data_IF_967166990487
#
_entry.id   IF_967166990487
#
_cell.length_a   1.000
_cell.length_b   1.000
_cell.length_c   1.000
_cell.angle_alpha   90.00
_cell.angle_beta   90.00
_cell.angle_gamma   90.00
#
_symmetry.space_group_name_H-M   'P 1'
#
loop_
_entity.id
_entity.type
_entity.pdbx_description
1 polymer ?
#
# COMPACT_ATOMS: atom_id res chain seq x y z
N UNK A 1 -6.19 -20.34 5.94
CA UNK A 1 -6.77 -22.08 5.54
C UNK A 1 -5.07 -22.37 4.96
N UNK A 2 -4.50 -22.17 4.05
CA UNK A 2 -3.23 -22.33 3.70
C UNK A 2 -1.64 -22.52 5.16
N UNK A 3 -1.99 -21.39 6.01
CA UNK A 3 -0.88 -21.06 6.53
C UNK A 3 -1.04 -21.98 7.77
N UNK A 4 -2.94 -22.65 7.76
CA UNK A 4 -2.72 -23.09 9.45
C UNK A 4 -1.99 -25.16 8.95
N UNK A 5 -2.10 -25.02 7.44
CA UNK A 5 -1.03 -26.57 7.20
C UNK A 5 0.33 -26.50 7.01
N UNK A 6 0.62 -25.51 6.48
CA UNK A 6 1.88 -25.28 5.81
C UNK A 6 3.08 -24.62 7.43
N UNK A 7 2.21 -24.10 7.95
CA UNK A 7 3.35 -23.11 9.03
C UNK A 7 4.03 -22.52 8.76
N UNK A 8 4.35 -21.65 7.35
CA UNK A 8 5.65 -21.20 7.34
C UNK A 8 4.99 -19.51 6.79
N UNK A 9 5.73 -18.45 7.48
CA UNK A 9 5.64 -16.91 6.97
C UNK A 9 5.43 -16.96 5.44
N UNK A 10 4.53 -16.26 4.92
CA UNK A 10 4.98 -16.23 3.28
C UNK A 10 4.09 -14.51 2.54
N UNK A 11 4.20 -14.33 1.77
CA UNK A 11 3.32 -12.82 1.62
C UNK A 11 2.09 -13.15 1.57
N UNK A 12 1.36 -14.68 1.27
CA UNK A 12 0.42 -14.82 0.70
C UNK A 12 -0.57 -14.66 2.42
N UNK A 13 0.16 -14.82 3.43
CA UNK A 13 -0.72 -14.29 4.68
C UNK A 13 -0.96 -12.86 4.75
N UNK A 14 -0.15 -11.76 4.26
CA UNK A 14 -0.61 -10.41 3.87
C UNK A 14 -1.67 -9.85 2.44
N UNK A 15 -1.61 -10.59 1.64
CA UNK A 15 -2.53 -11.06 0.87
C UNK A 15 -3.57 -10.81 1.04
N UNK A 16 -3.74 -12.10 1.82
CA UNK A 16 -5.12 -12.82 1.63
C UNK A 16 -6.01 -12.02 3.39
N UNK A 17 -4.97 -12.01 4.05
CA UNK A 17 -5.16 -11.34 5.74
C UNK A 17 -5.39 -10.06 5.58
N UNK A 18 -4.87 -9.00 4.65
CA UNK A 18 -4.69 -7.73 4.93
C UNK A 18 -5.37 -6.83 3.83
N UNK A 19 -4.68 -7.09 2.27
CA UNK A 19 -4.66 -6.58 1.41
C UNK A 19 -6.29 -6.73 1.06
N UNK A 20 -6.86 -8.02 0.57
CA UNK A 20 -8.12 -8.49 0.25
C UNK A 20 -9.55 -7.79 1.39
N UNK A 21 -9.06 -8.02 2.87
CA UNK A 21 -9.90 -7.11 3.69
C UNK A 21 -9.99 -5.87 3.67
N UNK A 22 -8.93 -5.03 3.14
CA UNK A 22 -8.60 -3.77 3.10
C UNK A 22 -9.48 -3.07 1.97
N UNK A 23 -9.48 -3.54 0.98
CA UNK A 23 -10.72 -3.35 -0.16
C UNK A 23 -12.27 -3.81 -0.36
N UNK A 24 -12.28 -5.21 0.83
CA UNK A 24 -13.84 -5.12 0.87
C UNK A 24 -14.18 -4.11 2.06
N UNK A 25 -13.49 -3.66 2.78
CA UNK A 25 -13.66 -3.03 4.51
C UNK A 25 -13.74 -1.17 3.25
N UNK A 26 -12.77 -1.05 2.45
CA UNK A 26 -12.86 0.47 2.61
C UNK A 26 -13.04 0.80 1.36
N UNK A 27 -13.10 -0.13 0.12
CA UNK A 27 -13.19 -0.01 -1.35
C UNK A 27 -14.65 0.15 -1.72
N UNK A 28 -14.99 1.44 -2.66
CA UNK A 28 -16.62 1.58 -3.10
C UNK A 28 -17.03 -0.08 -4.14
N UNK A 29 -17.88 -0.21 -4.10
CA UNK A 29 -18.32 -1.25 -5.13
C UNK A 29 -17.83 -1.62 -6.12
N UNK A 30 -17.58 -0.33 -7.00
CA UNK A 30 -17.06 -0.15 -8.09
C UNK A 30 -15.38 -0.61 -7.82
N UNK A 31 -14.74 -0.58 -7.13
CA UNK A 31 -13.48 -0.79 -6.51
C UNK A 31 -13.33 -2.33 -6.14
N UNK A 32 -14.05 -2.74 -5.53
CA UNK A 32 -14.58 -4.09 -5.14
C UNK A 32 -14.35 -4.98 -6.88
N UNK A 33 -15.63 -4.24 -7.35
CA UNK A 33 -15.76 -4.89 -8.50
C UNK A 33 -14.59 -5.60 -9.50
N UNK A 34 -13.21 -4.28 -9.59
CA UNK A 34 -12.46 -3.94 -9.87
C UNK A 34 -11.24 -4.94 -9.41
N UNK A 35 -10.96 -4.36 -8.08
CA UNK A 35 -9.48 -5.13 -7.82
C UNK A 35 -9.84 -6.45 -6.89
N UNK A 36 -11.10 -6.80 -6.24
CA UNK A 36 -11.02 -8.12 -5.66
C UNK A 36 -10.64 -9.70 -6.70
N UNK A 37 -11.56 -9.69 -7.79
CA UNK A 37 -11.53 -10.51 -8.78
C UNK A 37 -10.09 -11.02 -9.32
N UNK A 38 -9.29 -9.76 -9.16
CA UNK A 38 -7.39 -9.83 -9.74
C UNK A 38 -6.93 -10.10 -8.69
N UNK A 39 -7.19 -9.77 -7.50
CA UNK A 39 -6.46 -10.53 -6.43
C UNK A 39 -6.83 -12.33 -6.31
N UNK A 40 -8.27 -11.96 -5.90
CA UNK A 40 -8.84 -13.69 -5.83
C UNK A 40 -7.79 -14.76 -6.59
N UNK A 41 -7.89 -14.46 -7.96
CA UNK A 41 -7.45 -14.60 -9.02
C UNK A 41 -5.46 -14.90 -8.80
N UNK A 42 -5.49 -14.55 -8.30
CA UNK A 42 -3.55 -13.85 -7.88
C UNK A 42 -3.07 -13.51 -8.87
N UNK A 43 -3.84 -12.52 -9.99
CA UNK A 43 -3.32 -11.95 -10.87
C UNK A 43 -2.61 -10.45 -10.61
N UNK A 44 -2.95 -10.40 -9.31
CA UNK A 44 -1.91 -9.40 -8.68
C UNK A 44 -1.50 -9.84 -7.02
N UNK A 45 -0.80 -9.35 -6.64
CA UNK A 45 -0.16 -9.75 -5.21
C UNK A 45 -0.10 -8.51 -4.70
N UNK A 46 -0.61 -8.49 -3.68
CA UNK A 46 -0.83 -7.51 -2.66
C UNK A 46 -0.40 -7.30 -1.19
N UNK A 47 0.38 -6.48 -1.16
CA UNK A 47 0.64 -6.04 0.87
C UNK A 47 -0.11 -4.85 1.14
N UNK A 48 -0.14 -4.91 2.64
CA UNK A 48 -0.64 -3.91 3.28
C UNK A 48 0.23 -2.75 4.19
N UNK A 49 0.62 -1.62 3.48
CA UNK A 49 1.28 -0.97 3.70
C UNK A 49 1.26 0.40 4.31
N UNK A 50 1.57 0.43 6.10
CA UNK A 50 0.64 0.80 7.04
C UNK A 50 2.03 2.07 7.14
N UNK A 51 2.89 0.79 8.42
CA UNK A 51 3.67 1.29 9.08
C UNK A 51 4.60 2.00 8.47
N UNK A 52 5.60 2.36 9.20
CA UNK A 52 6.74 3.48 8.89
C UNK A 52 7.80 3.88 9.75
N UNK A 53 9.06 3.97 9.25
CA UNK A 53 10.15 3.49 10.18
C UNK A 53 10.01 4.46 10.96
N UNK A 54 9.63 5.65 10.79
CA UNK A 54 8.99 6.82 12.35
C UNK A 54 7.90 6.07 13.02
N UNK A 55 7.06 5.41 12.29
CA UNK A 55 5.61 5.72 13.20
C UNK A 55 5.13 3.99 12.81
N UNK A 56 5.00 3.24 13.89
CA UNK A 56 4.00 2.22 14.04
C UNK A 56 2.94 1.97 14.93
N UNK A 57 2.69 2.42 15.68
CA UNK A 57 1.61 2.36 16.83
C UNK A 57 0.87 3.57 16.42
N UNK A 58 1.38 4.66 16.58
CA UNK A 58 0.97 6.14 16.11
C UNK A 58 0.64 6.12 15.02
N UNK A 59 -0.61 5.88 14.37
CA UNK A 59 -0.86 5.79 12.89
C UNK A 59 -1.01 6.66 12.73
N UNK A 60 -1.68 7.94 13.38
CA UNK A 60 -1.86 9.20 13.23
C UNK A 60 -0.62 10.22 12.90
N UNK A 61 0.01 9.95 12.52
CA UNK A 61 1.18 10.99 12.49
C UNK A 61 2.33 10.15 11.69
N UNK A 62 1.77 9.09 10.43
CA UNK A 62 2.24 9.02 9.43
C UNK A 62 3.01 10.11 8.30
N UNK A 63 3.61 9.62 8.09
CA UNK A 63 4.12 11.37 7.31
C UNK A 63 4.26 11.21 5.65
N UNK A 64 3.98 9.41 5.23
CA UNK A 64 3.87 9.38 3.60
C UNK A 64 2.66 10.54 3.32
N UNK A 65 2.52 11.33 1.90
CA UNK A 65 1.56 11.67 1.46
C UNK A 65 1.09 11.33 0.66
N UNK A 66 -0.35 11.79 -0.01
CA UNK A 66 -0.60 11.93 -1.12
C UNK A 66 -1.69 13.13 -1.56
N UNK A 67 -1.28 13.40 -2.01
CA UNK A 67 -1.58 14.93 -3.10
C UNK A 67 -2.37 15.01 -3.93
N UNK A 68 -3.66 15.54 -3.89
CA UNK A 68 -4.18 15.24 -5.22
C UNK A 68 -4.12 16.94 -5.86
N UNK A 69 -3.99 16.09 -7.23
CA UNK A 69 -3.83 17.20 -8.46
C UNK A 69 -5.08 17.08 -9.05
N UNK A 70 -5.79 18.29 -9.44
CA UNK A 70 -7.34 18.16 -9.95
C UNK A 70 -6.98 18.71 -11.17
N UNK A 71 -5.33 18.76 -11.57
CA UNK A 71 -5.48 19.02 -13.10
C UNK A 71 -4.86 17.56 -13.67
N UNK A 72 -4.72 16.60 -13.74
CA UNK A 72 -4.01 15.23 -13.91
C UNK A 72 -5.04 13.93 -13.37
N UNK A 73 -6.06 14.77 -12.39
CA UNK A 73 -7.39 13.72 -11.98
C UNK A 73 -6.47 12.67 -10.85
N UNK A 74 -5.51 13.10 -10.62
CA UNK A 74 -4.53 12.07 -9.77
C UNK A 74 -4.08 12.43 -8.08
N UNK A 75 -3.41 11.27 -7.48
CA UNK A 75 -2.63 11.26 -6.16
C UNK A 75 -1.19 11.61 -6.26
N UNK A 76 -0.60 12.46 -6.21
CA UNK A 76 0.81 12.08 -5.47
C UNK A 76 1.02 11.56 -4.89
N UNK A 77 1.59 10.15 -4.58
CA UNK A 77 2.32 9.94 -3.38
C UNK A 77 3.33 9.88 -3.17
N UNK A 78 4.36 10.51 -1.84
CA UNK A 78 5.64 10.55 -1.37
C UNK A 78 5.80 10.11 -0.31
N UNK A 79 7.44 10.07 -0.35
CA UNK A 79 7.81 10.01 1.26
C UNK A 79 8.85 11.19 1.50
N UNK A 80 8.22 11.99 2.00
CA UNK A 80 9.17 13.00 2.48
C UNK A 80 10.42 13.03 3.01
N UNK A 81 10.46 12.05 4.11
CA UNK A 81 11.37 12.29 4.56
C UNK A 81 12.10 10.62 4.91
N UNK A 82 13.01 10.64 5.66
CA UNK A 82 14.00 9.08 5.63
C UNK A 82 12.54 8.00 6.30
N UNK A 83 12.09 9.08 7.78
CA UNK A 83 11.21 8.55 8.83
C UNK A 83 9.87 8.03 7.78
N UNK A 84 9.60 8.30 6.72
CA UNK A 84 8.34 8.62 5.88
C UNK A 84 8.28 7.03 5.28
N UNK A 85 9.09 6.57 4.67
CA UNK A 85 9.58 4.98 4.08
C UNK A 85 8.81 3.92 5.19
N UNK A 86 7.70 3.23 4.53
CA UNK A 86 7.17 1.79 4.44
C UNK A 86 8.38 1.37 5.07
N UNK A 87 8.50 0.51 6.53
CA UNK A 87 8.52 -0.37 7.39
C UNK A 87 8.21 -1.67 7.88
N UNK A 88 8.61 -2.52 7.33
CA UNK A 88 7.92 -3.91 7.83
C UNK A 88 6.91 -4.89 7.19
N UNK A 89 6.27 -4.21 6.23
CA UNK A 89 5.32 -4.87 5.48
C UNK A 89 5.88 -6.28 4.88
N UNK A 90 4.97 -6.98 5.36
CA UNK A 90 5.05 -8.86 4.86
C UNK A 90 4.74 -8.33 3.43
N UNK A 91 4.94 -9.37 2.60
CA UNK A 91 5.31 -9.56 1.23
C UNK A 91 5.89 -7.94 0.08
N UNK A 92 6.31 -7.16 0.75
CA UNK A 92 6.85 -5.46 0.22
C UNK A 92 7.53 -5.72 -0.48
N UNK A 93 8.92 -6.81 -0.02
CA UNK A 93 10.01 -6.83 -0.25
C UNK A 93 10.76 -7.10 -1.33
N UNK A 94 10.14 -8.47 -1.59
CA UNK A 94 10.16 -8.88 -3.24
C UNK A 94 8.63 -9.28 -4.11
N UNK A 95 8.05 -9.79 -3.40
CA UNK A 95 6.77 -10.59 -3.90
C UNK A 95 5.59 -9.63 -4.41
N UNK A 96 5.53 -8.37 -3.50
CA UNK A 96 3.68 -7.53 -4.04
C UNK A 96 4.27 -6.81 -5.43
N UNK A 97 2.93 -6.76 -6.24
CA UNK A 97 3.12 -6.22 -7.40
C UNK A 97 2.34 -4.68 -7.18
N UNK A 98 1.56 -5.13 -5.96
CA UNK A 98 0.38 -3.86 -5.58
C UNK A 98 0.41 -3.89 -4.02
N UNK A 99 0.21 -2.56 -3.30
CA UNK A 99 0.02 -2.22 -1.55
C UNK A 99 -1.32 -1.89 -1.84
N UNK A 100 -1.96 -1.73 -1.28
CA UNK A 100 -2.55 -0.96 0.17
C UNK A 100 -1.56 0.12 0.72
N UNK A 101 -1.49 1.08 0.27
CA UNK A 101 -0.39 2.26 0.81
C UNK A 101 -1.38 3.50 1.75
N UNK A 102 -1.06 3.31 3.21
CA UNK A 102 -1.88 4.64 3.98
C UNK A 102 -1.05 5.72 3.96
N UNK A 103 -1.70 6.97 3.61
CA UNK A 103 -1.14 7.86 3.73
C UNK A 103 -1.54 9.37 4.06
N UNK A 104 -0.94 10.36 4.34
CA UNK A 104 -1.82 11.58 4.94
C UNK A 104 -2.43 12.25 3.45
N UNK A 105 -3.91 11.79 3.67
CA UNK A 105 -4.59 12.91 2.59
C UNK A 105 -4.49 14.15 2.56
N UNK A 106 -3.60 14.61 1.54
CA UNK A 106 -3.93 16.46 1.44
C UNK A 106 -4.90 16.67 -0.15
N UNK A 107 -5.67 17.78 0.41
CA UNK A 107 -6.03 18.20 -0.81
C UNK A 107 -6.59 19.67 -0.38
N UNK A 108 -6.72 20.38 -1.39
CA UNK A 108 -6.71 21.84 -1.28
C UNK A 108 -5.74 22.75 0.24
N UNK A 109 -4.69 21.97 0.17
CA UNK A 109 -3.30 22.21 1.08
C UNK A 109 -3.88 22.01 2.38
N UNK A 110 -5.41 21.09 2.56
CA UNK A 110 -5.80 20.77 3.59
C UNK A 110 -5.21 19.08 4.06
N UNK A 111 -4.91 18.90 5.11
CA UNK A 111 -4.32 17.37 5.37
C UNK A 111 -6.22 16.83 6.34
N UNK A 112 -6.45 15.62 5.37
CA UNK A 112 -7.64 15.30 5.33
C UNK A 112 -6.90 13.86 7.11
N UNK A 113 -6.72 13.55 7.08
CA UNK A 113 -5.89 12.57 8.11
C UNK A 113 -4.93 10.79 6.81
N UNK A 114 -5.31 9.97 7.55
CA UNK A 114 -4.75 8.91 7.40
C UNK A 114 -5.88 7.99 6.25
N UNK A 115 -5.54 7.83 4.97
CA UNK A 115 -6.47 7.13 4.20
C UNK A 115 -5.76 5.86 3.30
N UNK A 116 -6.46 5.16 2.60
CA UNK A 116 -5.64 4.25 2.34
C UNK A 116 -5.62 4.42 0.66
N UNK A 117 -4.70 3.57 -0.20
CA UNK A 117 -4.26 3.99 -1.83
C UNK A 117 -3.68 2.58 -2.31
N UNK A 118 -4.50 2.43 -3.37
CA UNK A 118 -4.19 0.94 -4.32
C UNK A 118 -3.38 1.96 -5.20
N UNK A 119 -1.72 1.16 -4.86
CA UNK A 119 -0.86 1.40 -5.58
C UNK A 119 -0.09 0.12 -6.07
N UNK A 120 0.27 0.33 -7.42
CA UNK A 120 1.03 -0.66 -8.80
C UNK A 120 2.59 -0.12 -7.85
N UNK A 121 2.98 -1.35 -7.70
CA UNK A 121 4.46 -1.02 -7.03
C UNK A 121 5.39 -1.94 -8.32
N UNK A 122 5.03 -2.64 -8.92
CA UNK A 122 6.14 -2.97 -9.82
C UNK A 122 5.43 -3.85 -11.26
N UNK A 123 6.05 -3.76 -11.74
CA UNK A 123 5.90 -4.11 -13.51
C UNK A 123 5.32 -5.68 -13.75
N UNK A 124 3.97 -5.81 -14.79
CA UNK A 124 3.94 -7.08 -14.79
C UNK A 124 4.65 -8.09 -15.97
N UNK A 125 5.73 -7.22 -16.33
CA UNK A 125 6.62 -7.99 -17.21
C UNK A 125 8.00 -8.68 -16.81
N UNK A 126 8.41 -8.08 -15.80
CA UNK A 126 9.92 -8.53 -15.66
C UNK A 126 9.48 -7.97 -14.39
N UNK A 127 8.91 -7.66 -13.55
CA UNK A 127 8.57 -7.48 -11.63
C UNK A 127 9.68 -5.99 -11.15
N UNK A 128 10.50 -5.80 -12.70
CA UNK A 128 11.05 -4.11 -11.96
C UNK A 128 10.12 -3.34 -10.78
N UNK A 129 10.74 -2.56 -10.10
CA UNK A 129 10.06 -1.54 -9.24
C UNK A 129 9.67 -0.51 -10.50
N UNK A 130 8.53 0.23 -10.66
CA UNK A 130 8.01 1.43 -11.44
C UNK A 130 8.34 2.38 -11.17
N UNK A 131 8.40 3.28 -12.03
CA UNK A 131 9.01 4.68 -11.77
C UNK A 131 8.96 5.44 -10.46
N UNK A 132 9.71 6.34 -9.89
CA UNK A 132 9.62 6.67 -8.54
C UNK A 132 9.36 5.70 -7.25
N UNK A 133 9.55 4.32 -7.73
CA UNK A 133 9.51 3.46 -6.46
C UNK A 133 11.11 2.53 -6.05
N UNK A 134 11.19 2.88 -4.87
CA UNK A 134 12.43 2.16 -4.13
C UNK A 134 12.47 0.79 -3.34
N UNK A 135 12.83 0.29 -3.29
CA UNK A 135 12.82 -0.75 -2.45
C UNK A 135 13.93 -1.45 -1.56
N UNK A 136 13.79 -1.43 -0.59
CA UNK A 136 14.94 -2.28 0.98
C UNK A 136 14.82 -3.36 1.41
N UNK A 137 15.08 -4.35 1.46
CA UNK A 137 14.79 -5.33 2.42
C UNK A 137 14.91 -4.94 3.63
N UNK A 138 14.71 -4.90 4.91
CA UNK A 138 14.67 -5.14 6.11
C UNK A 138 15.92 -5.55 6.27
N UNK A 139 16.34 -6.96 5.93
CA UNK A 139 17.63 -8.10 6.48
C UNK A 139 16.72 -9.19 7.46
N UNK A 140 17.90 -9.89 7.94
CA UNK A 140 17.69 -10.38 8.95
C UNK A 140 17.06 -10.55 10.16
N UNK A 141 16.10 -11.24 10.45
CA UNK A 141 14.94 -11.34 11.70
C UNK A 141 15.74 -12.19 12.64
N UNK A 142 15.25 -12.23 13.94
CA UNK A 142 15.75 -13.40 15.11
C UNK A 142 14.62 -14.37 14.97
N UNK A 143 15.68 -15.47 14.86
CA UNK A 143 14.96 -17.04 15.00
C UNK A 143 15.73 -17.41 13.98
N UNK A 144 15.67 -18.66 13.76
CA UNK A 144 16.09 -19.54 12.76
C UNK A 144 15.15 -19.91 11.69
N UNK A 145 14.85 -19.73 10.49
CA UNK A 145 14.06 -19.87 9.76
C UNK A 145 12.59 -18.78 10.53
N UNK A 146 11.69 -18.86 10.63
CA UNK A 146 10.74 -18.23 11.73
C UNK A 146 10.66 -17.19 10.28
N UNK A 147 10.18 -15.82 10.64
CA UNK A 147 10.01 -14.59 9.74
C UNK A 147 11.13 -14.49 8.99
N UNK A 148 11.93 -14.99 8.89
CA UNK A 148 13.23 -15.00 7.86
C UNK A 148 12.72 -15.59 6.29
N UNK A 149 11.59 -16.41 6.49
CA UNK A 149 11.01 -16.61 5.44
C UNK A 149 9.99 -15.54 4.65
N UNK A 150 9.84 -14.66 4.80
CA UNK A 150 9.04 -13.38 5.02
C UNK A 150 9.78 -12.50 3.95
N UNK A 151 9.14 -12.01 3.16
CA UNK A 151 10.71 -10.62 2.76
C UNK A 151 9.26 -9.35 2.97
N UNK A 152 9.63 -9.15 4.55
CA UNK A 152 9.54 -7.73 5.05
C UNK A 152 10.51 -6.60 4.11
N UNK A 153 9.57 -5.64 4.14
CA UNK A 153 10.41 -5.05 2.82
C UNK A 153 10.61 -3.13 4.05
N UNK A 154 11.08 -2.41 2.96
CA UNK A 154 11.17 -1.34 2.70
C UNK A 154 10.46 -0.66 1.70
N UNK A 155 9.15 0.61 1.57
CA UNK A 155 9.28 0.96 0.42
C UNK A 155 9.21 2.92 0.45
N UNK A 156 9.94 3.48 -0.98
CA UNK A 156 10.39 4.60 -0.63
C UNK A 156 9.35 5.27 -1.92
N UNK A 157 8.53 6.11 -1.37
CA UNK A 157 8.15 6.98 -3.17
C UNK A 157 8.46 7.95 -3.42
N UNK A 158 8.85 8.67 -4.25
CA UNK A 158 9.24 9.90 -5.12
C UNK A 158 8.37 10.05 -6.00
N UNK A 159 7.52 11.32 -5.54
CA UNK A 159 6.46 11.25 -6.48
C UNK A 159 5.82 10.89 -7.24
N UNK A 160 5.35 9.72 -7.04
CA UNK A 160 4.40 8.44 -7.48
C UNK A 160 3.02 8.77 -7.98
N UNK A 161 2.31 8.99 -9.26
CA UNK A 161 1.50 9.45 -9.56
C UNK A 161 0.22 8.26 -9.96
N UNK A 162 -0.86 7.87 -9.15
CA UNK A 162 -1.78 7.03 -9.07
C UNK A 162 -3.30 7.48 -9.58
N UNK A 163 -3.92 6.94 -9.91
CA UNK A 163 -5.47 7.89 -10.59
C UNK A 163 -6.29 7.84 -9.71
N UNK A 164 -6.58 9.01 -9.10
CA UNK A 164 -7.97 9.41 -8.17
C UNK A 164 -8.88 8.23 -7.79
N UNK A 165 -8.79 7.75 -8.91
CA UNK A 165 -10.22 6.09 -8.34
C UNK A 165 -9.56 4.95 -7.47
N UNK A 166 -8.10 4.69 -7.55
CA UNK A 166 -7.21 4.36 -6.81
C UNK A 166 -7.14 4.80 -5.36
N UNK A 167 -7.53 5.73 -4.62
CA UNK A 167 -8.16 6.03 -2.84
C UNK A 167 -9.11 5.44 -2.81
N UNK A 168 -9.13 4.20 -1.81
CA UNK A 168 -10.13 3.85 -0.93
C UNK A 168 -11.39 4.36 -0.82
N UNK A 169 -12.36 4.56 -1.54
CA UNK A 169 -13.50 5.94 -1.36
C UNK A 169 -14.72 5.44 -0.21
N UNK A 170 -14.77 4.22 0.48
CA UNK A 170 -16.58 3.95 0.49
C UNK A 170 -16.56 5.05 1.97
N UNK A 171 -15.72 5.24 3.00
CA UNK A 171 -15.92 6.07 3.51
C UNK A 171 -15.83 7.75 3.78
N UNK A 172 -14.54 8.05 3.03
CA UNK A 172 -14.41 9.37 2.51
C UNK A 172 -14.24 9.14 1.23
N UNK A 173 -14.38 10.72 0.30
CA UNK A 173 -14.27 10.57 -0.87
C UNK A 173 -13.74 11.59 -1.69
N UNK A 174 -12.86 11.58 -2.40
CA UNK A 174 -12.15 12.77 -3.36
C UNK A 174 -13.42 12.76 -4.62
N UNK A 175 -13.99 14.34 -4.98
CA UNK A 175 -14.62 14.98 -5.80
C UNK A 175 -13.37 14.77 -6.95
N UNK A 176 -13.74 14.55 -8.10
CA UNK A 176 -12.81 15.46 -9.40
C UNK A 176 -12.17 17.07 -9.03
N UNK A 177 -13.41 17.80 -8.69
CA UNK A 177 -13.33 19.23 -8.11
C UNK A 177 -12.44 19.64 -7.06
N UNK A 178 -12.10 18.66 -6.60
CA UNK A 178 -11.10 18.20 -5.05
C UNK A 178 -11.73 18.54 -3.75
N UNK A 179 -12.87 18.46 -4.20
CA UNK A 179 -13.85 18.22 -1.84
C UNK A 179 -13.79 17.12 -2.05
N UNK A 180 -13.52 17.27 -0.44
CA UNK A 180 -13.28 15.93 0.21
C UNK A 180 -14.70 15.62 0.99
N UNK A 181 -15.47 14.70 0.81
CA UNK A 181 -16.57 14.11 1.31
C UNK A 181 -16.57 13.10 2.09
#
# INVERSE_FOLDING_TARGET
MLRFYVDEPAFTDLHWGMFIPAIKGQGTEQQQQKWLPLGYKMQIIGCYAQTELGHGSNVQRLETTATFDPKSDEFIINSPTLTSNKWWPGGLGKASTHGVVYARLLVDEKDRGVNGFIVQLRSFNDHSPLPGITFVGIGMKFGNGAYNTMDNGVLRFDHVSIPRDQMLMRVSQVTREGKYV
#
